data_IF_776058615378
#
_entry.id   IF_776058615378
#
_cell.length_a   1.000
_cell.length_b   1.000
_cell.length_c   1.000
_cell.angle_alpha   90.00
_cell.angle_beta   90.00
_cell.angle_gamma   90.00
#
_symmetry.space_group_name_H-M   'P 1'
#
loop_
_entity.id
_entity.type
_entity.pdbx_description
1 polymer ?
#
# COMPACT_ATOMS: atom_id res chain seq x y z
N UNK A 1 9.40 14.66 -10.54
CA UNK A 1 10.64 15.12 -9.60
C UNK A 1 10.51 14.47 -7.98
N UNK A 2 12.08 13.56 -7.92
CA UNK A 2 11.94 12.52 -6.91
C UNK A 2 12.47 13.88 -5.72
N UNK A 3 11.95 14.29 -4.61
CA UNK A 3 12.22 15.04 -3.34
C UNK A 3 12.96 14.10 -2.92
N UNK A 4 14.73 15.08 -2.68
CA UNK A 4 15.60 14.55 -2.03
C UNK A 4 15.12 14.28 -0.41
N UNK A 5 15.33 12.84 0.34
CA UNK A 5 15.23 12.78 1.53
C UNK A 5 16.29 13.06 2.15
N UNK A 6 16.38 13.85 3.30
CA UNK A 6 17.88 13.94 3.86
C UNK A 6 17.35 12.60 4.80
N UNK A 7 18.91 12.26 5.60
CA UNK A 7 18.91 10.79 6.35
C UNK A 7 18.09 11.24 7.38
N UNK A 8 18.00 12.38 8.23
CA UNK A 8 17.07 12.59 9.53
C UNK A 8 15.77 12.60 9.02
N UNK A 9 15.50 12.97 7.98
CA UNK A 9 14.15 12.95 7.27
C UNK A 9 13.59 10.79 7.49
N UNK A 10 14.76 10.66 6.70
CA UNK A 10 14.17 9.15 6.35
C UNK A 10 14.25 8.44 7.35
N UNK A 11 15.06 8.80 8.51
CA UNK A 11 15.03 8.33 9.79
C UNK A 11 13.58 8.24 10.83
N UNK A 12 13.10 9.37 10.79
CA UNK A 12 12.00 9.97 11.39
C UNK A 12 10.39 9.54 10.50
N UNK A 13 10.53 9.26 9.51
CA UNK A 13 9.36 8.44 8.64
C UNK A 13 9.80 7.01 8.90
N UNK A 14 10.62 6.16 9.02
CA UNK A 14 11.01 5.12 9.20
C UNK A 14 10.67 4.86 10.38
N UNK A 15 10.36 5.90 11.38
CA UNK A 15 10.32 5.55 12.75
C UNK A 15 11.39 4.79 13.90
N UNK A 16 12.52 5.08 13.29
CA UNK A 16 13.86 4.43 13.78
C UNK A 16 14.80 5.69 14.86
N UNK A 17 15.60 5.13 15.46
CA UNK A 17 16.88 5.91 15.56
C UNK A 17 17.48 6.61 14.10
N UNK A 18 18.50 7.52 14.24
CA UNK A 18 19.08 7.88 12.90
C UNK A 18 20.57 7.28 12.50
N UNK A 19 20.97 6.71 14.14
CA UNK A 19 21.91 5.95 14.31
C UNK A 19 21.56 4.02 13.30
N UNK A 20 20.30 4.54 12.84
CA UNK A 20 19.94 2.90 11.87
C UNK A 20 20.21 3.35 10.62
N UNK A 21 19.67 4.82 10.46
CA UNK A 21 20.17 4.90 8.51
C UNK A 21 21.59 5.55 8.70
N UNK A 22 22.61 5.60 9.33
CA UNK A 22 24.04 6.02 9.23
C UNK A 22 24.86 4.46 9.12
N UNK A 23 24.14 3.36 9.80
CA UNK A 23 24.66 2.23 9.65
C UNK A 23 24.24 1.27 8.26
N UNK A 24 23.30 1.65 7.69
CA UNK A 24 22.87 1.45 6.53
C UNK A 24 23.74 1.57 5.78
N UNK A 25 23.91 3.49 5.85
CA UNK A 25 24.85 3.51 4.99
C UNK A 25 26.32 3.15 5.15
N UNK A 26 26.68 3.23 6.17
CA UNK A 26 28.32 2.43 6.10
C UNK A 26 27.97 1.11 6.10
N UNK A 27 27.47 0.14 5.80
CA UNK A 27 27.05 -0.85 5.21
C UNK A 27 26.76 -0.91 3.52
N UNK A 28 26.73 -0.04 3.22
CA UNK A 28 26.45 0.14 2.00
C UNK A 28 24.89 -0.16 1.82
N UNK A 29 23.88 -0.24 2.25
CA UNK A 29 22.50 -0.94 2.34
C UNK A 29 21.38 0.38 1.40
N UNK A 30 22.41 1.50 1.83
CA UNK A 30 21.26 2.95 0.99
C UNK A 30 22.63 4.28 0.41
N UNK A 31 22.04 4.31 -0.45
CA UNK A 31 22.92 5.35 -0.97
C UNK A 31 22.22 6.78 -0.43
N UNK A 32 22.98 7.58 0.41
CA UNK A 32 22.57 9.14 0.92
C UNK A 32 22.44 10.00 0.04
N UNK A 33 22.62 9.95 -1.30
CA UNK A 33 22.76 11.10 -1.81
C UNK A 33 21.72 10.67 -2.91
N UNK A 34 20.90 9.61 -3.16
CA UNK A 34 19.67 9.00 -3.66
C UNK A 34 18.47 8.59 -2.71
N UNK A 35 17.90 9.16 -1.88
CA UNK A 35 17.46 8.42 -0.34
C UNK A 35 15.46 8.29 -1.25
N UNK A 36 14.99 7.04 -1.58
CA UNK A 36 14.20 7.07 -1.65
C UNK A 36 12.61 6.52 -0.84
N UNK A 37 11.60 6.27 -1.33
CA UNK A 37 10.59 5.11 -0.51
C UNK A 37 11.15 3.78 -0.19
N UNK A 38 12.25 3.30 -1.23
CA UNK A 38 12.54 1.43 -1.35
C UNK A 38 13.61 1.69 0.03
N UNK A 39 14.46 2.61 0.08
CA UNK A 39 15.67 2.90 0.66
C UNK A 39 14.56 2.89 3.17
N UNK A 40 13.99 3.86 2.31
CA UNK A 40 12.93 3.62 4.17
C UNK A 40 12.29 1.83 4.38
N UNK A 41 11.98 1.26 3.28
CA UNK A 41 11.67 -0.08 3.88
C UNK A 41 12.90 -0.60 3.94
N UNK A 42 13.74 -0.76 3.43
CA UNK A 42 15.75 -1.33 3.35
C UNK A 42 15.48 -0.80 4.82
N UNK A 43 15.90 0.41 5.10
CA UNK A 43 16.18 0.90 6.22
C UNK A 43 14.98 0.38 7.85
N UNK A 44 14.02 -0.22 7.18
CA UNK A 44 12.98 -0.93 8.84
C UNK A 44 13.45 -2.10 8.67
N UNK A 45 13.64 -2.87 7.33
CA UNK A 45 13.81 -4.21 7.40
C UNK A 45 15.51 -4.07 8.30
N UNK A 46 15.84 -3.59 7.80
CA UNK A 46 17.68 -3.74 8.45
C UNK A 46 17.42 -3.90 9.62
N UNK A 47 16.92 -2.80 10.15
CA UNK A 47 16.69 -2.39 11.48
C UNK A 47 16.35 -3.62 12.41
N UNK A 48 15.00 -3.72 11.75
CA UNK A 48 14.39 -4.97 12.52
C UNK A 48 15.17 -6.56 12.27
N UNK A 49 15.63 -7.36 11.43
CA UNK A 49 16.58 -8.23 10.83
C UNK A 49 17.86 -8.25 12.03
N UNK A 50 18.36 -7.15 12.64
CA UNK A 50 19.74 -6.67 12.99
C UNK A 50 19.36 -6.91 14.70
N UNK A 51 18.20 -6.87 15.05
CA UNK A 51 17.35 -7.31 15.80
C UNK A 51 17.25 -7.96 16.14
N UNK A 52 16.64 -9.22 15.59
CA UNK A 52 16.76 -10.75 15.54
C UNK A 52 17.69 -11.92 15.92
N UNK A 53 17.40 -12.43 17.09
CA UNK A 53 18.68 -13.72 17.59
C UNK A 53 17.78 -14.64 17.61
N UNK A 54 18.18 -15.41 17.17
CA UNK A 54 17.72 -17.12 17.03
C UNK A 54 18.44 -17.44 18.00
N UNK A 55 17.01 -18.52 18.78
CA UNK A 55 17.67 -19.17 19.59
C UNK A 55 18.81 -20.51 19.48
N UNK A 56 19.83 -20.63 20.43
CA UNK A 56 21.12 -20.94 20.47
C UNK A 56 22.16 -20.67 19.39
N UNK A 57 22.25 -19.41 18.97
CA UNK A 57 22.77 -18.23 18.37
C UNK A 57 23.07 -17.20 19.90
N UNK A 58 24.29 -16.90 20.07
CA UNK A 58 25.15 -15.91 20.51
C UNK A 58 25.64 -14.97 20.05
N UNK A 59 25.56 -13.49 19.74
CA UNK A 59 26.01 -12.62 19.23
C UNK A 59 27.43 -12.22 20.11
N UNK A 60 28.47 -12.24 19.80
CA UNK A 60 29.79 -11.55 20.44
C UNK A 60 29.41 -9.54 19.93
N UNK A 61 29.44 -9.08 21.09
CA UNK A 61 29.34 -7.45 20.87
C UNK A 61 30.59 -7.37 19.61
N UNK A 62 31.59 -7.72 19.95
CA UNK A 62 32.43 -7.57 18.68
C UNK A 62 32.39 -8.10 17.27
N UNK A 63 31.37 -9.02 17.19
CA UNK A 63 30.82 -9.31 15.94
C UNK A 63 29.47 -8.52 15.23
N UNK A 64 29.07 -7.87 16.22
CA UNK A 64 27.28 -7.55 16.04
C UNK A 64 27.85 -6.17 15.06
N UNK A 65 29.23 -6.06 14.23
CA UNK A 65 29.28 -4.69 13.65
C UNK A 65 29.57 -5.40 12.07
N UNK A 66 29.44 -7.20 11.72
CA UNK A 66 29.26 -7.53 10.67
C UNK A 66 27.70 -8.56 10.00
N UNK A 67 27.02 -7.62 9.39
CA UNK A 67 25.54 -8.33 8.72
C UNK A 67 26.06 -9.70 8.19
N UNK A 68 24.73 -10.80 9.05
CA UNK A 68 25.33 -11.71 8.75
C UNK A 68 24.77 -12.34 6.92
N UNK A 69 24.73 -13.25 6.44
CA UNK A 69 24.41 -13.32 5.30
C UNK A 69 23.10 -13.26 4.96
N UNK A 70 22.08 -14.35 6.15
CA UNK A 70 20.99 -14.30 5.81
C UNK A 70 20.27 -12.87 6.18
N UNK A 71 20.74 -11.65 6.94
CA UNK A 71 20.38 -10.47 6.91
C UNK A 71 20.30 -9.89 5.84
N UNK A 72 21.60 -9.79 5.02
CA UNK A 72 21.74 -9.51 3.25
C UNK A 72 20.72 -10.07 2.48
N UNK A 73 20.18 -11.50 2.67
CA UNK A 73 18.87 -11.83 1.97
C UNK A 73 17.95 -11.04 1.81
N UNK A 74 17.55 -10.79 3.27
CA UNK A 74 16.31 -10.35 3.65
C UNK A 74 16.29 -8.66 3.58
N UNK A 75 17.05 -8.07 3.56
CA UNK A 75 17.31 -6.78 3.58
C UNK A 75 16.99 -6.66 1.65
N UNK A 76 18.15 -7.58 0.78
CA UNK A 76 17.68 -7.36 -0.62
C UNK A 76 16.42 -8.29 -1.37
N UNK A 77 15.53 -8.77 -0.38
CA UNK A 77 14.45 -9.37 -0.86
C UNK A 77 13.52 -8.48 -0.53
N UNK A 78 13.52 -7.73 0.48
CA UNK A 78 12.63 -6.59 0.84
C UNK A 78 12.78 -5.71 -0.07
N UNK A 79 14.00 -5.23 -0.86
CA UNK A 79 13.77 -4.24 -1.75
C UNK A 79 13.51 -4.93 -3.18
N UNK A 80 13.55 -6.18 -3.55
CA UNK A 80 13.41 -6.71 -4.73
C UNK A 80 11.64 -6.47 -4.51
N UNK A 81 10.91 -6.94 -3.69
CA UNK A 81 9.51 -7.13 -2.94
C UNK A 81 9.05 -5.22 -3.11
N UNK A 82 9.97 -4.14 -2.35
CA UNK A 82 9.61 -3.20 -2.66
C UNK A 82 9.27 -2.23 -4.38
N UNK A 83 10.04 -3.27 -5.38
CA UNK A 83 10.01 -3.29 -6.70
C UNK A 83 9.10 -3.89 -7.37
N UNK A 84 8.40 -4.89 -6.94
CA UNK A 84 7.63 -5.79 -7.28
C UNK A 84 6.43 -5.16 -7.47
N UNK A 85 6.06 -5.56 -9.02
CA UNK A 85 4.55 -5.40 -9.24
C UNK A 85 3.54 -6.48 -8.54
N UNK A 86 4.00 -7.50 -8.36
CA UNK A 86 2.97 -7.97 -7.60
C UNK A 86 3.05 -8.27 -5.85
N UNK A 87 3.75 -7.05 -5.37
CA UNK A 87 3.64 -6.94 -3.90
C UNK A 87 2.24 -6.12 -3.68
N UNK A 88 1.48 -6.73 -2.78
CA UNK A 88 0.23 -6.45 -2.13
C UNK A 88 -0.01 -6.24 -0.86
N UNK A 89 -0.87 -5.55 0.15
CA UNK A 89 -0.80 -5.34 1.21
C UNK A 89 -0.68 -6.77 2.37
N UNK A 90 -0.91 -7.63 1.88
CA UNK A 90 -0.85 -9.03 2.48
C UNK A 90 0.42 -9.37 2.24
N UNK A 91 0.91 -8.80 1.15
CA UNK A 91 2.54 -9.38 1.04
C UNK A 91 3.80 -9.48 2.38
N UNK A 92 4.04 -11.02 2.70
CA UNK A 92 4.93 -10.87 3.75
C UNK A 92 6.33 -10.87 3.42
N UNK A 93 7.23 -10.74 4.22
CA UNK A 93 9.01 -11.04 4.25
C UNK A 93 8.88 -12.13 5.41
N UNK A 94 9.30 -13.73 4.97
CA UNK A 94 9.60 -14.25 5.73
C UNK A 94 11.00 -14.60 5.80
N UNK A 95 11.57 -14.51 7.55
CA UNK A 95 12.62 -14.61 7.50
C UNK A 95 13.02 -15.97 8.79
N UNK A 96 13.88 -16.94 8.20
CA UNK A 96 14.22 -18.00 8.86
C UNK A 96 15.52 -18.09 8.85
N UNK A 97 16.19 -18.70 9.91
CA UNK A 97 17.74 -18.95 9.87
C UNK A 97 18.94 -19.54 9.05
N UNK A 98 17.67 -20.22 7.46
CA UNK A 98 18.25 -20.89 6.32
C UNK A 98 18.08 -20.16 5.52
N UNK A 99 17.18 -18.97 5.34
CA UNK A 99 16.68 -18.52 3.55
C UNK A 99 15.30 -17.30 4.13
N UNK A 100 15.22 -16.73 3.52
CA UNK A 100 14.05 -16.04 3.18
C UNK A 100 13.14 -16.12 1.87
N UNK A 101 11.92 -15.42 2.22
CA UNK A 101 10.88 -15.71 0.90
C UNK A 101 9.88 -14.78 1.17
N UNK A 102 9.42 -14.49 0.13
CA UNK A 102 7.99 -13.37 -0.22
C UNK A 102 7.11 -14.06 -0.65
N UNK A 103 6.07 -13.19 -0.12
CA UNK A 103 4.74 -14.33 -0.33
C UNK A 103 3.94 -13.28 -0.22
N UNK A 104 3.06 -13.01 -1.43
CA UNK A 104 1.48 -12.03 -1.82
C UNK A 104 0.63 -12.24 -1.66
N UNK A 105 0.15 -13.50 -1.02
CA UNK A 105 -1.23 -14.12 -1.31
C UNK A 105 -1.78 -14.98 -0.06
N UNK A 106 -2.81 -14.90 0.50
CA UNK A 106 -2.91 -15.90 1.73
C UNK A 106 -2.73 -17.40 1.76
N UNK A 107 -2.55 -18.29 0.53
CA UNK A 107 -2.52 -19.45 0.19
C UNK A 107 -1.27 -19.33 0.09
N UNK A 108 0.06 -19.04 -0.62
CA UNK A 108 1.04 -19.39 -0.49
C UNK A 108 1.64 -18.81 1.44
N UNK A 109 1.07 -18.01 1.96
CA UNK A 109 1.08 -17.68 3.46
C UNK A 109 0.95 -19.03 4.13
N UNK A 110 0.23 -19.66 3.66
CA UNK A 110 -0.50 -20.82 4.09
C UNK A 110 0.43 -21.91 4.48
N UNK A 111 0.93 -21.95 2.97
CA UNK A 111 2.21 -22.85 2.52
C UNK A 111 2.89 -23.10 2.89
N UNK A 112 3.51 -22.07 2.98
CA UNK A 112 4.84 -21.47 3.63
C UNK A 112 4.92 -21.90 5.19
N UNK A 113 4.17 -21.25 5.98
CA UNK A 113 3.55 -22.28 7.50
C UNK A 113 3.85 -23.40 7.34
N UNK A 114 2.69 -24.24 6.47
CA UNK A 114 2.43 -25.98 6.54
C UNK A 114 4.27 -26.82 6.43
N UNK A 115 5.05 -25.48 5.58
CA UNK A 115 6.19 -26.28 5.15
C UNK A 115 7.28 -26.46 6.18
N UNK A 116 6.83 -25.79 7.36
CA UNK A 116 7.78 -24.92 8.05
C UNK A 116 7.62 -25.10 9.22
N UNK A 117 6.89 -26.22 9.70
CA UNK A 117 5.96 -27.06 11.12
C UNK A 117 7.55 -27.08 12.29
N UNK A 118 8.31 -27.11 12.08
CA UNK A 118 9.29 -27.35 13.36
C UNK A 118 10.48 -26.25 12.90
N UNK A 119 10.45 -25.18 11.96
CA UNK A 119 11.54 -24.08 12.05
C UNK A 119 10.96 -23.18 12.75
N UNK A 120 12.00 -22.21 13.07
CA UNK A 120 11.69 -21.01 13.39
C UNK A 120 12.06 -20.22 12.37
N UNK A 121 10.65 -19.04 12.32
CA UNK A 121 10.94 -18.17 10.98
C UNK A 121 10.12 -16.92 11.78
N UNK A 122 10.21 -15.55 11.42
CA UNK A 122 9.52 -14.78 11.60
C UNK A 122 9.05 -13.86 10.28
N UNK A 123 7.41 -13.26 10.24
CA UNK A 123 6.67 -12.61 9.51
C UNK A 123 7.14 -11.35 9.47
N UNK A 124 7.88 -10.35 8.63
CA UNK A 124 7.69 -9.23 8.56
C UNK A 124 6.89 -8.39 7.08
N UNK A 125 5.74 -7.93 7.97
CA UNK A 125 4.20 -7.01 6.83
C UNK A 125 5.12 -6.28 5.64
N UNK A 126 6.09 -6.67 4.69
CA UNK A 126 6.01 -5.88 3.57
C UNK A 126 5.23 -4.69 3.06
N UNK A 127 3.69 -5.41 2.85
CA UNK A 127 2.75 -4.89 1.80
C UNK A 127 2.23 -3.97 3.21
N UNK A 128 2.17 -3.70 4.37
CA UNK A 128 2.06 -3.26 5.21
C UNK A 128 2.85 -1.74 5.26
N UNK A 129 3.98 -2.14 5.03
CA UNK A 129 5.02 -1.16 5.69
C UNK A 129 5.19 -0.65 4.00
N UNK A 130 4.83 -0.99 3.20
CA UNK A 130 5.05 -0.65 2.08
C UNK A 130 3.93 0.77 1.28
N UNK A 131 2.89 0.22 2.12
CA UNK A 131 1.60 1.30 2.19
C UNK A 131 1.47 2.36 3.16
N UNK A 132 2.54 2.45 4.22
CA UNK A 132 2.45 3.42 4.79
C UNK A 132 3.62 4.51 4.59
N UNK A 133 4.36 4.25 3.44
CA UNK A 133 5.65 5.11 2.83
C UNK A 133 4.48 6.32 2.90
N UNK A 134 5.12 7.45 3.15
CA UNK A 134 4.24 9.06 3.23
C UNK A 134 4.58 9.74 1.22
N UNK A 135 3.50 10.16 0.62
CA UNK A 135 3.23 10.54 -0.60
C UNK A 135 4.67 10.95 -1.16
N UNK A 136 5.62 11.20 -0.36
CA UNK A 136 7.11 12.03 -0.79
C UNK A 136 8.18 10.96 -1.07
N UNK A 137 7.67 10.12 -0.59
CA UNK A 137 8.81 8.87 -0.48
C UNK A 137 8.39 7.42 -1.40
N UNK A 138 8.33 7.73 -2.62
CA UNK A 138 7.78 6.94 -3.65
C UNK A 138 8.82 5.50 -3.39
N UNK A 139 7.88 4.68 -3.83
CA UNK A 139 8.53 3.33 -4.27
C UNK A 139 7.61 3.08 -6.12
N UNK A 140 8.58 2.40 -6.27
CA UNK A 140 8.27 2.28 -8.10
C UNK A 140 7.36 1.94 -8.13
N UNK A 141 5.99 0.96 -7.25
CA UNK A 141 4.96 0.47 -7.99
C UNK A 141 4.50 1.46 -6.48
N UNK A 142 2.82 2.27 -6.87
CA UNK A 142 2.11 2.70 -5.87
C UNK A 142 0.84 2.11 -6.33
N UNK A 143 0.49 1.56 -5.08
CA UNK A 143 -1.44 1.68 -4.77
C UNK A 143 -1.82 3.39 -5.53
N UNK A 144 -2.84 3.30 -5.88
CA UNK A 144 -3.83 4.62 -6.43
C UNK A 144 -3.57 5.49 -5.77
N UNK A 145 -3.48 6.95 -5.97
CA UNK A 145 -3.40 7.56 -4.96
C UNK A 145 -4.63 8.90 -4.49
N UNK A 146 -4.92 9.15 -3.37
CA UNK A 146 -5.60 10.44 -3.37
C UNK A 146 -5.79 11.62 -4.21
N UNK A 147 -6.34 12.08 -4.69
CA UNK A 147 -5.60 13.02 -5.93
C UNK A 147 -6.61 14.37 -5.76
N UNK A 148 -7.88 13.37 -5.06
CA UNK A 148 -9.39 14.83 -5.29
C UNK A 148 -9.92 14.08 -3.60
N UNK A 149 -10.54 15.41 -2.86
CA UNK A 149 -11.77 15.19 -1.72
C UNK A 149 -12.70 16.25 -2.37
N UNK A 150 -13.70 15.82 -2.08
CA UNK A 150 -14.72 17.10 -3.22
C UNK A 150 -16.56 16.63 -2.83
N UNK A 151 -17.19 17.73 -2.33
CA UNK A 151 -18.83 17.43 -2.51
C UNK A 151 -19.10 17.92 -3.95
N UNK A 152 -20.12 16.92 -4.63
CA UNK A 152 -20.87 17.16 -5.56
C UNK A 152 -22.37 17.67 -5.37
N UNK A 153 -23.17 18.41 -5.70
CA UNK A 153 -24.67 19.10 -4.86
C UNK A 153 -24.82 18.56 -6.71
N UNK A 154 -25.72 17.64 -6.68
CA UNK A 154 -26.69 16.87 -7.84
C UNK A 154 -27.61 17.91 -8.27
N UNK A 155 -28.10 17.64 -7.46
CA UNK A 155 -29.70 19.02 -6.85
C UNK A 155 -30.14 19.06 -5.69
N UNK A 156 -30.78 19.95 -5.19
CA UNK A 156 -31.30 20.21 -3.80
C UNK A 156 -31.60 19.94 -3.05
N UNK A 157 -31.51 18.23 -3.33
CA UNK A 157 -31.80 17.14 -1.69
C UNK A 157 -30.57 15.98 -2.08
N UNK A 158 -29.40 15.89 -3.01
CA UNK A 158 -28.86 14.80 -3.52
C UNK A 158 -27.05 15.61 -3.41
N UNK A 159 -26.46 15.35 -2.01
CA UNK A 159 -24.93 15.86 -1.88
C UNK A 159 -24.33 14.21 -2.38
N UNK A 160 -23.26 14.52 -3.31
CA UNK A 160 -22.52 13.07 -3.54
C UNK A 160 -20.42 13.48 -2.85
N UNK A 161 -20.54 13.16 -1.97
CA UNK A 161 -18.91 13.01 -1.12
C UNK A 161 -18.20 12.03 -2.20
N UNK A 162 -16.88 12.65 -2.96
CA UNK A 162 -16.00 12.23 -3.75
C UNK A 162 -14.97 11.75 -2.66
N UNK A 163 -14.37 10.59 -3.27
CA UNK A 163 -12.94 10.69 -2.70
C UNK A 163 -12.14 9.89 -3.82
N UNK A 164 -11.20 10.69 -5.07
CA UNK A 164 -10.54 10.37 -6.15
C UNK A 164 -9.18 9.75 -6.06
N UNK A 165 -9.09 8.58 -6.78
CA UNK A 165 -7.82 7.92 -6.59
C UNK A 165 -7.28 8.19 -8.17
N UNK A 166 -5.96 8.11 -8.53
CA UNK A 166 -5.19 8.47 -9.97
C UNK A 166 -3.95 7.14 -9.89
N UNK A 167 -4.47 6.31 -10.48
CA UNK A 167 -3.18 4.93 -10.90
C UNK A 167 -2.41 5.71 -12.08
N UNK A 168 -1.33 4.90 -12.53
CA UNK A 168 -0.30 5.13 -13.75
C UNK A 168 -0.25 4.14 -14.24
N UNK A 169 -0.68 3.76 -15.51
CA UNK A 169 -1.28 5.21 -16.55
C UNK A 169 -2.31 5.87 -16.79
N UNK A 170 -3.10 6.35 -16.11
CA UNK A 170 -4.32 7.52 -16.95
C UNK A 170 -5.58 6.40 -16.59
N UNK A 171 -5.90 5.96 -15.33
CA UNK A 171 -7.16 5.47 -14.92
C UNK A 171 -7.43 6.49 -13.57
N UNK A 172 -8.52 7.31 -13.21
CA UNK A 172 -8.92 7.88 -12.13
C UNK A 172 -10.33 6.99 -11.54
N UNK A 173 -10.17 6.85 -10.46
CA UNK A 173 -10.91 5.90 -10.10
C UNK A 173 -11.50 6.84 -8.16
N UNK A 174 -13.18 6.83 -8.75
CA UNK A 174 -13.85 7.82 -8.00
C UNK A 174 -14.45 6.72 -6.91
N UNK A 175 -14.51 6.79 -5.51
CA UNK A 175 -15.78 6.45 -5.06
C UNK A 175 -16.42 7.62 -4.53
N UNK A 176 -17.57 7.32 -4.41
CA UNK A 176 -19.00 8.43 -4.16
C UNK A 176 -19.92 7.70 -3.31
N UNK A 177 -20.22 8.84 -2.28
CA UNK A 177 -21.02 8.29 -1.22
C UNK A 177 -22.16 9.12 -1.32
N UNK A 178 -23.23 8.88 -0.84
CA UNK A 178 -24.41 9.46 -1.05
C UNK A 178 -25.30 8.76 -0.28
N UNK A 179 -26.43 10.09 0.21
CA UNK A 179 -27.74 9.19 1.09
C UNK A 179 -28.95 8.10 0.52
N UNK A 180 -28.44 8.51 -0.91
CA UNK A 180 -29.14 7.29 -1.59
C UNK A 180 -28.41 6.67 -2.97
N UNK A 181 -28.72 5.77 -3.08
CA UNK A 181 -28.23 5.40 -4.66
C UNK A 181 -27.91 6.08 -5.48
N UNK A 182 -26.94 6.12 -6.62
CA UNK A 182 -26.94 7.25 -7.56
C UNK A 182 -27.64 6.63 -9.04
N UNK A 183 -28.17 7.76 -9.07
CA UNK A 183 -29.04 7.78 -10.39
C UNK A 183 -28.46 7.84 -11.67
N UNK A 184 -28.81 7.84 -13.27
CA UNK A 184 -28.26 8.41 -14.62
C UNK A 184 -27.61 9.43 -14.32
N UNK A 185 -28.71 10.74 -13.52
CA UNK A 185 -28.60 11.69 -13.64
C UNK A 185 -26.90 12.44 -12.50
N UNK A 186 -27.14 11.77 -11.33
CA UNK A 186 -26.09 11.89 -10.59
C UNK A 186 -24.61 11.55 -10.75
N UNK A 187 -24.71 10.04 -11.98
CA UNK A 187 -23.79 9.90 -12.45
C UNK A 187 -23.10 10.32 -12.79
N UNK A 188 -23.65 11.05 -14.49
CA UNK A 188 -23.01 11.28 -15.29
C UNK A 188 -22.74 12.59 -14.86
N UNK A 189 -23.67 13.40 -13.77
CA UNK A 189 -22.77 14.86 -13.03
C UNK A 189 -21.32 14.65 -12.52
N UNK A 190 -21.64 13.77 -11.75
CA UNK A 190 -20.04 12.96 -11.04
C UNK A 190 -19.09 12.64 -12.31
N UNK A 191 -19.10 11.89 -13.32
CA UNK A 191 -18.35 12.19 -14.51
C UNK A 191 -18.02 12.97 -14.52
N UNK A 192 -19.04 13.97 -15.21
CA UNK A 192 -18.45 15.18 -15.93
C UNK A 192 -17.50 16.30 -14.64
N UNK A 193 -18.20 16.32 -13.84
CA UNK A 193 -17.03 17.05 -12.96
C UNK A 193 -15.81 16.40 -12.72
N UNK A 194 -15.35 14.99 -12.55
CA UNK A 194 -14.43 14.09 -12.42
C UNK A 194 -13.28 14.65 -13.91
N UNK A 195 -14.02 14.25 -15.13
CA UNK A 195 -13.64 14.58 -16.39
C UNK A 195 -13.17 15.63 -16.30
N UNK A 196 -13.66 16.81 -15.92
CA UNK A 196 -13.44 18.37 -16.10
C UNK A 196 -11.44 18.62 -15.25
N UNK A 197 -11.61 18.22 -13.97
CA UNK A 197 -10.37 17.77 -13.42
C UNK A 197 -9.24 17.30 -13.61
N UNK A 198 -9.84 16.01 -14.30
CA UNK A 198 -8.97 15.25 -15.18
C UNK A 198 -8.67 14.81 -15.96
N UNK A 199 -8.88 15.86 -17.41
CA UNK A 199 -8.79 15.59 -18.44
C UNK A 199 -7.79 14.32 -19.28
N UNK A 200 -8.69 13.78 -19.87
CA UNK A 200 -8.30 12.24 -20.69
C UNK A 200 -7.79 10.97 -19.78
N UNK A 201 -8.49 11.54 -18.65
CA UNK A 201 -8.56 9.80 -18.02
C UNK A 201 -9.71 8.96 -17.80
N UNK A 202 -9.57 7.96 -17.63
CA UNK A 202 -10.39 6.90 -17.80
C UNK A 202 -10.96 6.57 -16.38
N UNK A 203 -12.39 7.17 -16.18
CA UNK A 203 -12.86 7.57 -14.96
C UNK A 203 -13.68 6.33 -14.51
N UNK A 204 -13.06 5.29 -13.33
CA UNK A 204 -13.63 4.38 -12.88
C UNK A 204 -14.88 5.01 -11.63
N UNK A 205 -15.78 4.46 -11.92
CA UNK A 205 -17.02 4.97 -10.53
C UNK A 205 -17.49 4.11 -9.45
N UNK A 206 -16.99 4.16 -8.07
CA UNK A 206 -17.33 2.93 -6.85
C UNK A 206 -18.33 3.81 -5.89
N UNK A 207 -19.85 3.25 -6.07
CA UNK A 207 -20.49 3.67 -5.15
C UNK A 207 -20.62 3.37 -3.86
N UNK A 208 -20.67 3.48 -2.89
CA UNK A 208 -20.95 3.51 -1.18
C UNK A 208 -23.12 2.82 -1.52
N UNK A 209 -22.98 1.91 -0.78
CA UNK A 209 -24.18 1.42 -0.75
C UNK A 209 -24.98 1.65 0.40
N UNK A 210 -24.28 0.55 1.48
CA UNK A 210 -25.22 0.82 3.09
C UNK A 210 -24.14 -0.39 3.72
N UNK A 211 -23.69 -0.02 5.29
CA UNK A 211 -23.05 -0.82 5.76
C UNK A 211 -23.46 -2.00 6.08
N UNK A 212 -24.77 -2.38 5.91
CA UNK A 212 -25.27 -3.79 5.87
C UNK A 212 -25.25 -4.65 4.94
N UNK A 213 -24.96 -4.60 4.20
CA UNK A 213 -24.71 -4.88 2.43
C UNK A 213 -23.23 -6.09 2.80
N UNK A 214 -23.42 -7.10 2.11
CA UNK A 214 -21.84 -8.25 2.01
C UNK A 214 -21.03 -7.44 1.08
N UNK A 215 -21.24 -6.73 0.27
CA UNK A 215 -20.13 -5.94 -0.14
C UNK A 215 -21.05 -4.17 -0.50
N UNK A 216 -20.44 -3.54 0.69
CA UNK A 216 -21.00 -2.12 0.67
C UNK A 216 -20.16 -1.52 -0.27
N UNK A 217 -19.53 -1.85 -1.31
CA UNK A 217 -19.32 -1.14 -2.68
C UNK A 217 -19.71 -1.35 -3.69
N UNK A 218 -20.12 -0.59 -5.13
CA UNK A 218 -20.09 -1.46 -5.98
C UNK A 218 -19.61 -0.35 -7.35
N UNK A 219 -19.14 -1.12 -7.79
CA UNK A 219 -18.90 -0.80 -9.44
C UNK A 219 -20.19 0.06 -10.51
N UNK A 220 -19.96 1.22 -10.70
CA UNK A 220 -21.10 1.65 -11.88
C UNK A 220 -20.29 1.50 -13.18
N UNK A 221 -21.39 0.78 -14.09
CA UNK A 221 -21.22 0.75 -15.85
C UNK A 221 -22.40 1.25 -16.04
N UNK A 222 -22.35 2.23 -17.18
CA UNK A 222 -23.38 2.21 -18.16
C UNK A 222 -23.65 1.55 -19.24
N UNK A 223 -24.48 1.11 -19.22
CA UNK A 223 -24.78 0.31 -20.80
C UNK A 223 -24.88 0.92 -21.97
N UNK A 224 -24.30 0.30 -22.81
CA UNK A 224 -24.44 0.63 -24.69
C UNK A 224 -26.13 0.32 -24.49
N UNK A 225 -26.56 1.51 -24.64
CA UNK A 225 -28.50 1.62 -24.65
C UNK A 225 -29.03 2.28 -23.62
N UNK A 226 -27.93 3.01 -22.61
CA UNK A 226 -28.92 3.36 -21.38
C UNK A 226 -28.77 2.70 -20.48
N UNK A 227 -29.26 2.53 -18.96
CA UNK A 227 -29.33 1.71 -17.78
C UNK A 227 -27.71 2.00 -17.33
N UNK A 228 -28.18 2.39 -15.58
CA UNK A 228 -26.81 2.31 -14.86
C UNK A 228 -26.36 0.74 -13.71
N UNK A 229 -25.88 -0.22 -14.53
CA UNK A 229 -25.45 -1.59 -13.89
C UNK A 229 -24.48 -1.30 -12.46
N UNK A 230 -24.76 -2.01 -11.72
CA UNK A 230 -23.99 -2.21 -10.22
C UNK A 230 -23.21 -3.37 -10.18
N UNK A 231 -21.78 -3.33 -10.25
CA UNK A 231 -21.17 -4.83 -9.90
C UNK A 231 -20.73 -4.59 -8.83
N UNK A 232 -20.94 -5.51 -7.58
CA UNK A 232 -20.77 -5.56 -6.33
C UNK A 232 -19.01 -5.70 -6.01
N UNK A 233 -18.60 -5.03 -5.38
CA UNK A 233 -16.52 -5.06 -5.10
C UNK A 233 -16.55 -5.90 -3.70
N UNK A 234 -16.20 -6.75 -3.62
CA UNK A 234 -15.54 -7.25 -2.20
C UNK A 234 -14.57 -6.04 -0.99
N UNK A 235 -14.52 -5.83 -0.19
CA UNK A 235 -13.59 -4.99 0.52
C UNK A 235 -12.42 -5.16 0.66
N UNK A 236 -11.85 -6.40 0.64
CA UNK A 236 -10.49 -7.06 0.17
C UNK A 236 -9.94 -6.68 -1.03
N UNK A 237 -10.47 -7.17 -2.18
CA UNK A 237 -10.20 -6.62 -3.35
C UNK A 237 -9.54 -5.18 -3.40
N UNK A 238 -10.42 -4.28 -3.00
CA UNK A 238 -10.62 -3.07 -2.60
C UNK A 238 -9.57 -2.81 -2.12
N UNK A 239 -9.64 -3.02 -0.63
CA UNK A 239 -7.91 -2.99 0.13
C UNK A 239 -6.89 -3.17 -0.71
N UNK A 240 -6.77 -4.47 -1.44
CA UNK A 240 -5.71 -4.50 -2.17
C UNK A 240 -5.50 -4.24 -3.62
N UNK A 241 -6.49 -3.03 -3.95
CA UNK A 241 -6.00 -2.33 -5.42
C UNK A 241 -5.95 -0.78 -4.58
N UNK A 242 -6.60 -0.23 -3.50
CA UNK A 242 -5.84 0.55 -3.23
C UNK A 242 -5.25 0.96 -1.91
N UNK A 243 -4.89 -0.05 -0.75
CA UNK A 243 -4.65 -0.57 -0.12
C UNK A 243 -5.19 0.32 1.33
N UNK A 244 -4.55 0.68 2.87
CA UNK A 244 -5.31 1.17 3.74
C UNK A 244 -5.55 2.55 3.83
N UNK A 245 -5.21 2.91 2.51
CA UNK A 245 -6.28 4.57 2.62
C UNK A 245 -7.55 4.27 2.09
N UNK A 246 -8.29 3.33 2.22
CA UNK A 246 -9.37 2.89 2.16
C UNK A 246 -10.09 2.30 4.39
N UNK A 247 -9.29 2.55 4.76
CA UNK A 247 -9.46 1.71 6.09
C UNK A 247 -10.50 2.93 6.72
N UNK A 248 -10.76 4.16 6.47
CA UNK A 248 -11.12 5.32 6.80
C UNK A 248 -12.54 5.42 5.53
N UNK A 249 -12.76 4.62 4.62
CA UNK A 249 -13.85 4.62 3.83
C UNK A 249 -15.29 4.52 4.41
N UNK A 250 -16.36 5.41 4.48
CA UNK A 250 -17.88 5.31 4.73
C UNK A 250 -18.29 6.33 5.11
N UNK A 251 -19.88 6.04 5.07
CA UNK A 251 -20.35 7.24 6.02
C UNK A 251 -20.48 7.18 7.15
N UNK A 252 -19.71 7.80 8.04
CA UNK A 252 -19.15 8.05 9.12
C UNK A 252 -18.00 8.07 9.77
N UNK A 253 -16.71 7.86 8.48
CA UNK A 253 -15.69 7.88 8.92
C UNK A 253 -14.98 9.08 9.19
N UNK A 254 -14.84 9.14 10.69
CA UNK A 254 -13.90 10.80 11.05
C UNK A 254 -12.61 10.73 10.76
#
# INVERSE_FOLDING_TARGET
MSAYVQPAVLANTAKLNRSWVTKAVALGLINPSTLDGEDLIVVRVFAFVDQLMWPGKSRSRSEARVMEPWQSLAVNAARAAARDPATRLDSILWVAPDGVEVTHEPGAHSAFVLNRQRSMFVAVPLGEWIAELPPNLETLFHWPRQIMETTVTVDDSTAVCLRTFSTVPQQVTVFASAAAPLDEAAHAKVVQHVAAQHPDSNIRLIEWRSADTRSPWAELYVLPGGGLVRRPLDSTSLLNEFGPQLKHFGPGAK
#
